data_IF_806242862829
#
_entry.id   IF_806242862829
#
_cell.length_a   1.000
_cell.length_b   1.000
_cell.length_c   1.000
_cell.angle_alpha   90.00
_cell.angle_beta   90.00
_cell.angle_gamma   90.00
#
_symmetry.space_group_name_H-M   'P 1'
#
loop_
_entity.id
_entity.type
_entity.pdbx_description
1 polymer ?
#
# COMPACT_ATOMS: atom_id res chain seq x y z
N UNK A 1 49.94 -57.96 -52.56
CA UNK A 1 50.15 -58.83 -53.62
C UNK A 1 48.47 -59.42 -52.67
N UNK A 2 47.24 -59.87 -53.44
CA UNK A 2 46.44 -59.38 -54.53
C UNK A 2 45.39 -59.30 -54.03
N UNK A 3 44.07 -59.05 -54.41
CA UNK A 3 42.64 -59.72 -54.53
C UNK A 3 41.81 -60.32 -53.27
N UNK A 4 40.20 -60.52 -53.17
CA UNK A 4 39.20 -59.55 -53.89
C UNK A 4 38.35 -60.44 -52.74
N UNK A 5 36.82 -59.51 -53.50
CA UNK A 5 35.73 -60.25 -53.32
C UNK A 5 34.55 -60.50 -52.22
N UNK A 6 34.04 -59.23 -51.85
CA UNK A 6 32.34 -60.29 -51.19
C UNK A 6 31.86 -60.63 -52.31
N UNK A 7 31.07 -61.72 -51.66
CA UNK A 7 29.36 -61.19 -52.12
C UNK A 7 27.85 -61.65 -50.26
N UNK A 8 27.35 -60.81 -50.83
CA UNK A 8 26.14 -61.08 -49.35
C UNK A 8 25.41 -62.37 -49.05
N UNK A 9 24.77 -61.84 -48.02
CA UNK A 9 23.12 -62.51 -48.07
C UNK A 9 23.54 -64.00 -46.94
N UNK A 10 23.12 -63.75 -45.87
CA UNK A 10 21.80 -64.12 -45.26
C UNK A 10 21.32 -64.44 -43.54
N UNK A 11 21.00 -63.54 -43.20
CA UNK A 11 19.97 -63.17 -41.65
C UNK A 11 19.89 -65.46 -41.53
N UNK A 12 19.80 -65.29 -40.19
CA UNK A 12 18.75 -65.38 -39.43
C UNK A 12 18.93 -65.22 -37.68
N UNK A 13 17.63 -64.27 -37.13
CA UNK A 13 16.97 -64.38 -36.24
C UNK A 13 17.89 -63.92 -34.57
N UNK A 14 17.71 -62.89 -34.21
CA UNK A 14 18.37 -62.60 -32.55
C UNK A 14 17.21 -63.38 -31.94
N UNK A 15 17.22 -63.77 -30.85
CA UNK A 15 16.39 -64.41 -29.69
C UNK A 15 16.02 -63.21 -28.99
N UNK A 16 14.66 -62.80 -28.00
CA UNK A 16 14.04 -62.15 -27.30
C UNK A 16 14.57 -62.68 -26.18
N UNK A 17 15.16 -61.42 -25.60
CA UNK A 17 15.55 -61.73 -24.06
C UNK A 17 14.55 -61.00 -23.08
N UNK A 18 13.69 -61.63 -22.65
CA UNK A 18 12.83 -60.84 -21.43
C UNK A 18 13.63 -60.40 -20.35
N UNK A 19 14.06 -59.30 -20.34
CA UNK A 19 14.64 -58.43 -18.85
C UNK A 19 13.55 -57.76 -18.39
N UNK A 20 12.89 -58.38 -17.34
CA UNK A 20 12.46 -58.19 -16.21
C UNK A 20 13.00 -56.46 -15.24
N UNK A 21 12.50 -55.28 -15.98
CA UNK A 21 13.00 -54.56 -15.17
C UNK A 21 11.94 -54.25 -13.95
N UNK A 22 12.52 -53.64 -12.98
CA UNK A 22 11.13 -53.47 -11.42
C UNK A 22 10.81 -52.09 -12.56
N UNK A 23 9.44 -51.51 -12.70
CA UNK A 23 8.73 -50.40 -12.60
C UNK A 23 8.87 -49.53 -11.21
N UNK A 24 10.21 -48.50 -11.26
CA UNK A 24 10.17 -47.91 -10.04
C UNK A 24 9.43 -46.94 -10.69
N UNK A 25 8.15 -46.90 -9.35
CA UNK A 25 7.26 -45.43 -9.77
C UNK A 25 7.51 -43.82 -9.34
N UNK A 26 8.13 -43.28 -10.86
CA UNK A 26 8.25 -42.12 -10.28
C UNK A 26 6.91 -41.55 -10.36
N UNK A 27 6.22 -41.34 -8.84
CA UNK A 27 5.84 -39.97 -8.84
C UNK A 27 6.06 -38.62 -9.56
N UNK A 28 6.16 -38.37 -10.83
CA UNK A 28 5.62 -37.26 -11.03
C UNK A 28 5.27 -36.19 -10.65
N UNK A 29 5.48 -35.57 -9.42
CA UNK A 29 5.09 -34.64 -8.73
C UNK A 29 4.76 -33.11 -9.56
N UNK A 30 3.64 -33.26 -10.11
CA UNK A 30 3.23 -32.37 -10.70
C UNK A 30 3.32 -31.19 -9.71
N UNK A 31 4.09 -30.69 -10.27
CA UNK A 31 4.49 -28.85 -9.40
C UNK A 31 3.52 -27.88 -9.87
N UNK A 32 2.40 -28.11 -9.58
CA UNK A 32 1.33 -26.66 -10.03
C UNK A 32 2.03 -25.69 -9.91
N UNK A 33 2.00 -25.03 -11.20
CA UNK A 33 2.52 -23.60 -11.01
C UNK A 33 2.01 -23.14 -10.58
N UNK A 34 2.12 -22.32 -9.08
CA UNK A 34 1.21 -21.49 -8.28
C UNK A 34 0.79 -20.10 -8.64
N UNK A 35 -0.35 -19.84 -8.81
CA UNK A 35 -0.94 -18.47 -9.49
C UNK A 35 0.07 -17.94 -8.71
N UNK A 36 0.61 -16.96 -9.59
CA UNK A 36 1.95 -15.91 -9.02
C UNK A 36 0.23 -15.05 -9.00
N UNK A 37 0.32 -14.16 -8.24
CA UNK A 37 -1.00 -13.57 -7.82
C UNK A 37 0.04 -12.08 -8.10
N UNK A 38 0.20 -11.50 -9.27
CA UNK A 38 1.26 -10.42 -9.72
C UNK A 38 0.48 -9.49 -8.97
N UNK A 39 0.32 -8.71 -8.09
CA UNK A 39 -0.19 -7.17 -7.51
C UNK A 39 -0.05 -6.18 -8.89
N UNK A 40 -1.50 -6.13 -9.34
CA UNK A 40 -1.65 -5.36 -10.16
C UNK A 40 -1.31 -3.70 -10.16
N UNK A 41 -0.48 -3.02 -10.51
CA UNK A 41 0.28 -1.88 -10.36
C UNK A 41 -1.22 -0.87 -10.14
N UNK A 42 -1.27 -0.31 -9.36
CA UNK A 42 -1.91 0.79 -9.30
C UNK A 42 -1.54 2.07 -10.28
N UNK A 43 -2.34 1.85 -11.24
CA UNK A 43 -1.83 2.87 -12.39
C UNK A 43 -2.33 4.61 -12.12
N UNK A 44 -2.88 5.02 -10.87
CA UNK A 44 -2.86 6.23 -10.06
C UNK A 44 -1.77 6.63 -9.32
N UNK A 45 -0.92 5.88 -8.85
CA UNK A 45 0.68 6.61 -8.21
C UNK A 45 1.70 6.21 -9.26
N UNK A 46 2.68 7.00 -9.36
CA UNK A 46 3.77 7.04 -9.75
C UNK A 46 4.54 6.22 -9.35
N UNK A 47 6.04 5.44 -9.58
CA UNK A 47 6.75 4.70 -9.20
C UNK A 47 8.11 5.62 -9.75
N UNK A 48 7.96 7.07 -9.33
CA UNK A 48 8.95 8.05 -10.09
C UNK A 48 10.21 8.15 -8.88
N UNK A 49 11.28 8.42 -9.24
CA UNK A 49 12.40 8.76 -8.27
C UNK A 49 11.49 10.20 -7.90
N UNK A 50 11.74 10.37 -6.48
CA UNK A 50 11.20 11.77 -5.79
C UNK A 50 12.24 12.41 -5.74
N UNK A 51 12.14 13.60 -6.22
CA UNK A 51 13.57 14.77 -6.04
C UNK A 51 13.48 15.72 -4.69
N UNK A 52 14.33 15.98 -4.37
CA UNK A 52 14.67 16.48 -2.99
C UNK A 52 13.70 17.90 -3.11
N UNK A 53 13.20 18.25 -1.94
CA UNK A 53 12.82 19.94 -1.76
C UNK A 53 11.38 19.87 -2.70
N UNK A 54 10.89 18.52 -2.98
CA UNK A 54 9.91 18.54 -4.02
C UNK A 54 8.47 17.95 -3.02
N UNK A 55 7.53 18.48 -2.81
CA UNK A 55 6.43 17.71 -2.21
C UNK A 55 5.24 17.30 -3.53
N UNK A 56 4.99 15.72 -3.00
CA UNK A 56 4.16 14.70 -4.57
C UNK A 56 3.32 15.28 -3.46
N UNK A 57 2.24 15.59 -4.79
CA UNK A 57 0.57 15.15 -4.07
C UNK A 57 -0.46 14.08 -3.92
N UNK A 58 0.66 12.74 -5.01
CA UNK A 58 -0.35 11.65 -5.46
C UNK A 58 -0.31 10.63 -4.24
N UNK A 59 0.55 10.67 -3.37
CA UNK A 59 0.40 10.07 -2.01
C UNK A 59 0.08 10.61 -1.31
N UNK A 60 -0.39 12.02 -1.18
CA UNK A 60 -1.30 12.83 0.07
C UNK A 60 -2.69 12.99 -0.15
N UNK A 61 -3.18 12.65 -1.04
CA UNK A 61 -4.30 13.35 -2.16
C UNK A 61 -5.17 12.09 -2.57
N UNK A 62 -6.06 11.56 -2.19
CA UNK A 62 -6.79 10.74 -2.85
C UNK A 62 -7.45 11.21 -4.34
N UNK A 63 -7.69 12.74 -4.03
CA UNK A 63 -7.96 13.33 -5.68
C UNK A 63 -7.10 14.62 -6.48
N UNK A 64 -7.15 14.60 -7.28
CA UNK A 64 -5.89 15.16 -8.37
C UNK A 64 -6.46 16.88 -8.29
N UNK A 65 -5.33 17.73 -8.21
CA UNK A 65 -5.43 19.19 -8.20
C UNK A 65 -5.74 19.39 -9.50
N UNK A 66 -6.21 19.84 -9.84
CA UNK A 66 -7.17 20.53 -11.27
C UNK A 66 -6.14 22.27 -11.45
N UNK A 67 -5.28 22.52 -12.41
CA UNK A 67 -4.64 23.79 -12.34
C UNK A 67 -4.75 24.46 -13.61
N UNK A 68 -4.70 25.43 -14.40
CA UNK A 68 -4.98 25.98 -15.23
C UNK A 68 -3.39 26.62 -15.73
N UNK A 69 -3.27 26.12 -17.03
CA UNK A 69 -2.05 26.69 -17.72
C UNK A 69 -2.17 27.86 -18.74
N UNK A 70 -1.83 29.32 -18.15
CA UNK A 70 -1.96 30.66 -18.74
C UNK A 70 -1.33 30.67 -19.92
N UNK A 71 0.15 30.41 -19.63
CA UNK A 71 0.66 30.87 -20.98
C UNK A 71 1.87 29.49 -21.57
N UNK A 72 2.08 29.64 -22.39
CA UNK A 72 3.02 28.69 -23.11
C UNK A 72 3.62 28.35 -22.29
N UNK A 73 4.76 27.27 -21.61
CA UNK A 73 6.10 27.70 -20.78
C UNK A 73 7.23 26.03 -21.56
N UNK A 74 8.18 26.36 -21.38
CA UNK A 74 8.49 24.87 -21.64
C UNK A 74 8.66 23.94 -19.95
N UNK A 75 8.80 22.79 -20.93
CA UNK A 75 8.56 21.45 -19.57
C UNK A 75 9.93 20.84 -19.59
N UNK A 76 10.35 20.44 -18.04
CA UNK A 76 11.64 20.00 -17.92
C UNK A 76 11.00 18.77 -17.40
N UNK A 77 11.70 17.66 -16.91
CA UNK A 77 12.26 16.49 -16.73
C UNK A 77 12.76 16.55 -14.99
N UNK A 78 13.40 17.21 -14.61
CA UNK A 78 13.74 17.55 -13.04
C UNK A 78 13.65 18.98 -12.79
N UNK A 79 13.71 19.17 -11.71
CA UNK A 79 13.45 20.37 -11.09
C UNK A 79 14.82 21.44 -11.61
N UNK A 80 16.04 20.84 -11.73
CA UNK A 80 16.77 21.29 -11.94
C UNK A 80 16.91 21.81 -13.60
N UNK A 81 16.12 21.28 -14.61
CA UNK A 81 15.52 22.11 -15.54
C UNK A 81 16.64 21.31 -16.89
N UNK A 82 16.96 19.86 -16.17
CA UNK A 82 17.87 19.14 -17.15
C UNK A 82 17.51 18.56 -18.42
N UNK A 83 16.79 17.95 -18.62
CA UNK A 83 16.15 18.13 -19.69
C UNK A 83 14.64 18.16 -20.03
N UNK A 84 14.86 19.06 -21.29
CA UNK A 84 13.61 19.43 -22.06
C UNK A 84 12.81 18.14 -22.68
N UNK A 85 11.02 18.55 -21.84
CA UNK A 85 10.09 17.48 -22.65
C UNK A 85 9.62 18.43 -23.72
N UNK A 86 9.31 19.88 -23.74
CA UNK A 86 8.27 19.99 -24.97
C UNK A 86 7.97 21.52 -24.31
N UNK A 87 6.96 22.04 -24.57
CA UNK A 87 6.02 23.46 -24.35
C UNK A 87 5.06 23.11 -24.28
N UNK A 88 4.60 23.20 -22.92
CA UNK A 88 3.03 22.84 -22.22
C UNK A 88 1.87 24.09 -23.38
N UNK A 89 0.76 23.23 -23.87
CA UNK A 89 -0.11 23.72 -24.45
C UNK A 89 -0.69 25.05 -23.46
N UNK A 90 -1.31 26.83 -23.98
CA UNK A 90 -1.82 27.60 -22.80
C UNK A 90 -3.22 27.04 -23.34
N UNK A 91 -3.93 27.93 -22.19
CA UNK A 91 -5.45 27.52 -21.81
C UNK A 91 -6.00 26.26 -21.93
N UNK A 92 -5.12 25.51 -21.45
CA UNK A 92 -5.79 23.94 -20.86
C UNK A 92 -6.07 23.95 -19.33
N UNK A 93 -6.88 22.96 -19.00
CA UNK A 93 -7.02 22.32 -17.68
C UNK A 93 -5.74 21.19 -17.63
N UNK A 94 -4.61 21.23 -16.35
CA UNK A 94 -3.70 20.05 -16.01
C UNK A 94 -4.28 19.85 -14.57
N UNK A 95 -3.26 18.60 -14.52
CA UNK A 95 -3.29 18.35 -13.19
C UNK A 95 -1.75 18.09 -12.54
N UNK A 96 -2.15 18.93 -10.91
CA UNK A 96 -0.80 19.33 -10.16
C UNK A 96 -0.65 18.08 -10.27
N UNK A 97 1.07 17.74 -10.03
CA UNK A 97 1.31 16.56 -9.65
C UNK A 97 2.45 16.36 -8.05
N UNK A 98 3.06 17.70 -8.06
CA UNK A 98 4.26 18.18 -6.88
C UNK A 98 4.64 19.75 -7.20
N UNK A 99 4.92 20.35 -5.71
CA UNK A 99 4.83 21.50 -5.70
C UNK A 99 6.59 21.42 -5.37
N UNK A 100 7.61 22.88 -5.88
CA UNK A 100 8.57 22.87 -4.74
C UNK A 100 8.63 24.77 -5.10
N UNK A 101 9.57 24.93 -4.48
CA UNK A 101 9.77 26.68 -3.87
C UNK A 101 9.80 27.13 -5.35
N UNK A 102 10.72 26.30 -6.48
CA UNK A 102 10.86 27.35 -7.66
C UNK A 102 10.03 26.96 -8.97
N UNK A 103 8.97 25.64 -8.71
CA UNK A 103 8.63 25.21 -9.88
C UNK A 103 7.56 24.35 -9.78
N UNK A 104 6.56 24.03 -10.39
CA UNK A 104 5.30 23.33 -10.43
C UNK A 104 5.45 22.06 -11.22
N UNK A 105 5.24 20.78 -10.41
CA UNK A 105 5.45 19.35 -11.94
C UNK A 105 3.09 19.41 -11.87
N UNK A 106 3.85 19.40 -13.03
CA UNK A 106 2.07 19.65 -13.56
C UNK A 106 1.89 18.36 -14.90
N UNK A 107 1.10 17.22 -15.10
CA UNK A 107 0.58 16.60 -15.97
C UNK A 107 -0.42 17.29 -17.16
N UNK A 108 -0.28 17.54 -18.20
CA UNK A 108 -1.36 17.75 -19.35
C UNK A 108 -0.35 17.48 -20.44
N UNK A 109 -0.97 18.76 -22.07
CA UNK A 109 -0.83 18.18 -22.99
C UNK A 109 0.22 19.34 -23.85
N UNK A 110 1.20 18.81 -24.00
CA UNK A 110 1.98 19.53 -25.01
C UNK A 110 1.62 19.00 -26.48
N UNK A 111 2.56 19.90 -27.28
CA UNK A 111 2.74 19.54 -29.02
C UNK A 111 2.65 18.16 -29.05
N UNK A 112 3.79 17.16 -28.36
CA UNK A 112 4.29 15.71 -28.47
C UNK A 112 3.49 15.07 -27.87
N UNK A 113 2.36 15.32 -27.34
CA UNK A 113 0.93 14.85 -26.86
C UNK A 113 0.79 14.63 -25.09
N UNK A 114 0.76 14.12 -24.03
CA UNK A 114 0.44 14.06 -22.45
C UNK A 114 1.79 14.05 -22.07
N UNK A 115 2.17 14.84 -21.50
CA UNK A 115 3.49 15.12 -20.44
C UNK A 115 3.36 15.76 -19.30
N UNK A 116 4.35 14.75 -18.01
CA UNK A 116 4.01 15.23 -16.92
C UNK A 116 5.68 15.64 -16.77
N UNK A 117 5.71 16.93 -16.29
CA UNK A 117 7.24 18.13 -16.10
C UNK A 117 7.19 18.85 -15.12
N UNK A 118 7.99 19.50 -14.77
CA UNK A 118 8.59 20.55 -14.50
C UNK A 118 8.77 22.08 -15.02
N UNK A 119 7.41 23.01 -14.42
CA UNK A 119 7.02 24.35 -15.24
C UNK A 119 7.20 25.29 -14.35
N UNK A 120 7.69 26.63 -14.59
CA UNK A 120 7.81 27.70 -13.59
C UNK A 120 6.33 28.12 -13.15
N UNK A 121 6.42 28.64 -11.93
CA UNK A 121 5.37 29.00 -10.96
C UNK A 121 3.99 29.77 -12.19
N UNK A 122 4.80 31.02 -13.00
CA UNK A 122 4.09 32.21 -13.25
C UNK A 122 3.41 31.72 -14.29
N UNK A 123 3.42 30.33 -14.94
CA UNK A 123 2.50 29.34 -15.61
C UNK A 123 1.37 29.22 -15.98
N UNK A 124 1.09 28.82 -14.10
CA UNK A 124 0.37 28.03 -13.59
C UNK A 124 -1.02 29.43 -13.31
N UNK A 125 -1.99 28.99 -12.90
CA UNK A 125 -3.03 29.63 -12.70
C UNK A 125 -4.45 28.97 -11.77
N UNK A 126 -5.19 29.04 -10.81
CA UNK A 126 -6.22 28.73 -10.63
C UNK A 126 -5.75 28.31 -8.90
N UNK A 127 -4.80 28.90 -8.45
CA UNK A 127 -4.00 28.15 -6.83
C UNK A 127 -4.43 29.77 -6.10
N UNK A 128 -4.97 29.56 -4.56
CA UNK A 128 -5.19 30.40 -3.91
C UNK A 128 -3.14 30.95 -3.47
N UNK A 129 -3.26 32.20 -3.52
CA UNK A 129 -2.19 32.83 -2.26
C UNK A 129 -1.66 31.82 -0.73
N UNK A 130 -2.21 31.40 -0.69
CA UNK A 130 -2.11 30.73 0.84
C UNK A 130 -2.07 29.30 0.81
N UNK A 131 -1.95 28.79 -0.66
CA UNK A 131 -1.83 27.26 -0.77
C UNK A 131 -0.68 26.52 -0.45
N UNK A 132 0.17 27.46 -0.88
CA UNK A 132 1.48 26.90 -0.53
C UNK A 132 2.18 26.44 0.91
N UNK A 133 1.30 27.67 1.87
CA UNK A 133 1.85 27.40 3.32
C UNK A 133 1.00 26.40 3.42
N UNK A 134 -0.57 26.50 3.58
CA UNK A 134 -1.27 25.20 3.85
C UNK A 134 -0.37 24.31 3.28
N UNK A 135 0.02 23.91 2.20
CA UNK A 135 0.30 22.47 2.00
C UNK A 135 1.78 22.12 2.45
N UNK A 136 2.66 23.43 2.79
CA UNK A 136 4.14 22.54 3.93
C UNK A 136 3.13 21.81 5.16
N UNK A 137 2.24 23.11 5.72
CA UNK A 137 1.80 22.36 6.83
C UNK A 137 0.85 20.88 6.89
N UNK A 138 0.52 21.05 6.00
CA UNK A 138 -0.49 19.60 5.69
C UNK A 138 0.72 18.72 5.14
N UNK A 139 1.79 18.95 4.81
CA UNK A 139 2.86 18.01 4.15
C UNK A 139 4.10 17.28 5.57
N UNK A 140 4.28 18.25 6.69
CA UNK A 140 4.50 17.77 7.83
C UNK A 140 3.76 16.99 8.30
N UNK A 141 2.66 17.92 8.91
CA UNK A 141 1.48 16.39 9.39
C UNK A 141 1.63 15.19 8.69
N UNK A 142 1.51 14.93 7.04
CA UNK A 142 1.74 13.83 6.70
C UNK A 142 2.47 12.89 7.23
N UNK A 143 3.92 13.53 6.99
CA UNK A 143 5.32 12.63 7.49
C UNK A 143 4.76 11.99 8.65
N UNK A 144 4.28 12.91 9.40
CA UNK A 144 4.25 12.74 11.09
C UNK A 144 3.02 11.17 11.09
N UNK A 145 1.95 11.35 10.15
CA UNK A 145 1.09 10.35 10.60
C UNK A 145 1.22 9.51 9.62
N UNK A 146 2.04 9.57 8.70
CA UNK A 146 2.82 8.43 7.92
C UNK A 146 3.52 7.33 8.66
N UNK A 147 4.58 8.14 9.63
CA UNK A 147 5.59 7.56 10.41
C UNK A 147 4.53 6.63 11.71
N UNK A 148 3.57 7.06 11.99
CA UNK A 148 2.72 6.17 12.97
C UNK A 148 2.15 4.90 12.39
N UNK A 149 1.65 5.51 11.32
CA UNK A 149 1.15 3.93 10.27
C UNK A 149 2.12 3.33 9.74
N UNK A 150 3.43 3.26 9.81
CA UNK A 150 4.05 2.55 9.79
C UNK A 150 4.61 1.73 11.07
N UNK A 151 4.07 2.43 11.99
CA UNK A 151 4.39 1.88 13.20
C UNK A 151 3.82 1.28 14.21
N UNK A 152 2.05 0.99 13.12
CA UNK A 152 1.28 0.86 13.68
C UNK A 152 0.55 1.50 15.07
N UNK A 153 0.85 2.32 14.96
CA UNK A 153 0.49 3.67 16.42
C UNK A 153 -0.64 4.87 16.60
N UNK A 154 -1.47 4.71 17.38
CA UNK A 154 -2.14 6.11 17.54
C UNK A 154 -1.66 7.02 18.33
N UNK A 155 -2.12 8.30 17.55
CA UNK A 155 -1.61 9.86 18.39
C UNK A 155 -2.89 10.56 18.30
N UNK A 156 -2.86 11.02 19.61
CA UNK A 156 -3.93 12.74 19.46
C UNK A 156 -3.81 13.45 18.37
N UNK A 157 -4.87 13.73 18.00
CA UNK A 157 -5.01 14.64 16.61
C UNK A 157 -5.12 13.51 15.34
N UNK A 158 -5.52 12.75 15.45
CA UNK A 158 -5.21 11.87 14.39
C UNK A 158 -6.73 11.47 13.85
N UNK A 159 -6.78 11.61 12.76
CA UNK A 159 -8.74 11.16 11.98
C UNK A 159 -8.74 9.47 12.04
N UNK A 160 -10.29 9.72 12.03
CA UNK A 160 -10.90 7.93 11.92
C UNK A 160 -10.11 7.82 10.96
N UNK A 161 -9.99 8.20 9.85
CA UNK A 161 -9.89 7.16 8.61
C UNK A 161 -8.12 6.97 8.61
N UNK A 162 -7.49 7.68 9.73
CA UNK A 162 -5.75 7.53 9.77
C UNK A 162 -5.42 6.42 10.80
N UNK A 163 -6.58 6.26 11.97
CA UNK A 163 -6.44 5.29 12.81
C UNK A 163 -6.75 4.02 12.35
N UNK A 164 -7.59 3.66 11.42
CA UNK A 164 -8.49 2.61 10.53
C UNK A 164 -7.04 2.23 10.02
N UNK A 165 -6.25 3.04 9.37
CA UNK A 165 -5.17 3.00 8.37
C UNK A 165 -3.68 2.15 9.18
N UNK A 166 -3.89 2.56 10.29
CA UNK A 166 -2.29 2.31 11.16
C UNK A 166 -2.73 0.97 11.49
N UNK A 167 -4.07 0.37 12.56
CA UNK A 167 -3.95 -0.22 13.25
C UNK A 167 -5.03 -1.44 12.47
N UNK A 168 -5.64 -0.89 11.48
CA UNK A 168 -7.16 -1.43 10.90
C UNK A 168 -8.82 -1.31 11.42
N UNK A 169 -9.63 -1.96 10.99
CA UNK A 169 -10.86 -1.98 11.60
C UNK A 169 -11.21 -2.42 12.88
N UNK A 170 -11.96 -1.36 13.67
CA UNK A 170 -12.45 -1.58 14.99
C UNK A 170 -13.21 -2.78 15.13
N UNK A 171 -13.06 -3.22 16.08
CA UNK A 171 -14.24 -4.55 16.33
C UNK A 171 -15.88 -4.15 16.82
N UNK A 172 -15.45 -3.01 17.36
CA UNK A 172 -16.75 -2.01 17.52
C UNK A 172 -16.57 -0.82 17.53
N UNK A 173 -17.93 -0.31 17.30
CA UNK A 173 -18.73 1.30 16.52
C UNK A 173 -19.43 1.86 17.25
N UNK A 174 -19.15 2.86 18.10
CA UNK A 174 -20.17 4.00 18.87
C UNK A 174 -20.19 5.06 18.43
N UNK A 175 -21.40 5.81 17.95
CA UNK A 175 -22.04 7.43 17.38
C UNK A 175 -22.72 7.52 18.12
N UNK A 176 -22.54 8.79 19.17
CA UNK A 176 -23.40 9.75 19.66
C UNK A 176 -23.15 11.20 19.26
N UNK A 177 -24.63 11.44 19.20
CA UNK A 177 -25.03 12.70 18.75
C UNK A 177 -25.49 13.61 19.75
N UNK A 178 -24.85 14.57 20.31
CA UNK A 178 -25.46 15.40 21.50
C UNK A 178 -25.25 16.82 21.60
N UNK A 179 -26.25 17.66 21.96
CA UNK A 179 -26.02 18.92 21.72
C UNK A 179 -24.81 19.76 21.65
N UNK A 180 -23.86 19.06 21.93
CA UNK A 180 -22.70 19.69 22.31
C UNK A 180 -22.05 18.71 20.81
N UNK A 181 -22.40 18.39 19.90
CA UNK A 181 -21.49 17.88 18.61
C UNK A 181 -21.86 16.59 18.81
N UNK A 182 -20.58 15.81 17.42
CA UNK A 182 -20.77 13.98 17.30
C UNK A 182 -19.80 13.91 17.93
N UNK A 183 -19.92 13.07 18.55
CA UNK A 183 -18.75 12.13 19.31
C UNK A 183 -18.86 10.76 18.94
N UNK A 184 -17.99 10.05 18.41
CA UNK A 184 -17.65 8.69 18.06
C UNK A 184 -16.32 7.96 18.94
N UNK A 185 -16.75 6.76 19.47
CA UNK A 185 -15.71 6.09 19.82
C UNK A 185 -15.63 4.66 19.27
N UNK A 186 -14.46 4.31 19.13
CA UNK A 186 -13.90 3.55 18.24
C UNK A 186 -13.12 1.94 19.50
N UNK A 187 -13.46 0.64 19.32
CA UNK A 187 -12.90 -0.22 20.37
C UNK A 187 -12.13 -1.35 19.50
N UNK A 188 -10.99 -1.38 20.04
CA UNK A 188 -10.41 -2.50 19.53
C UNK A 188 -9.87 -3.90 20.64
N UNK A 189 -10.01 -4.80 20.28
CA UNK A 189 -10.26 -5.86 21.39
C UNK A 189 -9.07 -7.08 20.83
N UNK A 190 -7.79 -6.92 21.63
CA UNK A 190 -6.90 -7.86 21.32
C UNK A 190 -7.25 -9.17 22.33
N UNK A 191 -7.18 -10.42 21.31
CA UNK A 191 -7.12 -11.77 21.87
C UNK A 191 -5.62 -12.52 21.40
N UNK A 192 -5.88 -13.00 22.83
CA UNK A 192 -4.73 -14.32 22.81
C UNK A 192 -5.26 -15.58 23.00
N UNK A 193 -4.67 -16.79 22.51
CA UNK A 193 -5.17 -18.35 22.37
C UNK A 193 -4.69 -18.75 23.67
N UNK A 194 -5.24 -19.21 24.64
CA UNK A 194 -4.40 -19.96 25.49
C UNK A 194 -5.22 -21.60 25.19
N UNK A 195 -4.28 -22.08 25.34
CA UNK A 195 -4.11 -24.11 25.26
C UNK A 195 -5.51 -24.31 26.26
N UNK A 196 -5.99 -24.81 26.35
CA UNK A 196 -6.74 -25.43 27.68
C UNK A 196 -7.22 -26.98 27.08
N UNK A 197 -6.34 -27.57 28.01
CA UNK A 197 -6.53 -29.43 28.06
C UNK A 197 -7.67 -29.89 28.76
N UNK A 198 -8.71 -30.34 27.74
CA UNK A 198 -10.27 -31.24 27.79
C UNK A 198 -10.04 -32.80 27.62
N UNK A 199 -10.64 -33.44 28.17
CA UNK A 199 -11.11 -34.74 28.40
C UNK A 199 -12.11 -34.95 27.93
N UNK A 200 -12.16 -35.63 26.34
CA UNK A 200 -13.36 -35.81 25.69
C UNK A 200 -13.25 -37.12 25.24
N UNK A 201 -14.29 -38.17 25.04
CA UNK A 201 -14.24 -39.59 25.04
C UNK A 201 -14.12 -39.73 23.35
N UNK A 202 -12.73 -40.76 23.15
CA UNK A 202 -13.25 -41.19 21.93
C UNK A 202 -14.13 -41.82 21.49
N UNK A 203 -14.94 -42.06 20.00
CA UNK A 203 -16.18 -42.78 19.95
C UNK A 203 -16.48 -44.43 20.27
N UNK A 204 -14.74 -45.07 21.17
CA UNK A 204 -14.75 -46.15 21.85
C UNK A 204 -15.02 -45.84 23.42
N UNK A 205 -15.31 -44.56 23.73
CA UNK A 205 -15.72 -44.16 24.92
C UNK A 205 -14.33 -44.33 26.26
N UNK A 206 -13.52 -44.19 25.57
CA UNK A 206 -12.20 -43.56 26.20
C UNK A 206 -11.82 -42.60 26.56
N UNK A 207 -12.03 -42.06 27.85
CA UNK A 207 -10.99 -40.41 28.08
C UNK A 207 -9.90 -40.05 27.99
N UNK A 208 -9.60 -39.52 26.43
CA UNK A 208 -8.44 -38.64 25.78
C UNK A 208 -8.14 -37.21 26.15
N UNK A 209 -7.42 -37.19 26.35
CA UNK A 209 -6.56 -35.45 26.43
C UNK A 209 -6.61 -34.75 25.61
N UNK A 210 -7.45 -33.71 25.30
CA UNK A 210 -7.27 -32.85 23.91
C UNK A 210 -7.17 -31.41 24.02
N UNK A 211 -6.07 -30.86 23.73
CA UNK A 211 -5.70 -29.35 23.52
C UNK A 211 -6.68 -28.49 22.52
N UNK A 212 -7.77 -28.00 22.98
CA UNK A 212 -8.53 -26.70 22.70
C UNK A 212 -7.49 -25.18 22.66
N UNK A 213 -7.81 -24.48 21.64
CA UNK A 213 -7.12 -23.10 21.61
C UNK A 213 -8.65 -22.26 21.99
N UNK A 214 -8.76 -21.90 23.33
CA UNK A 214 -9.86 -20.84 23.39
C UNK A 214 -9.33 -19.52 23.28
N UNK A 215 -10.02 -18.43 22.68
CA UNK A 215 -9.55 -16.76 22.67
C UNK A 215 -10.11 -16.34 23.37
N UNK A 216 -9.13 -15.52 24.02
CA UNK A 216 -9.04 -14.94 25.59
C UNK A 216 -8.91 -13.42 25.44
N UNK A 217 -9.97 -12.44 25.80
CA UNK A 217 -9.49 -11.03 25.79
C UNK A 217 -7.97 -10.67 26.61
N UNK A 218 -7.29 -10.25 26.06
CA UNK A 218 -5.91 -10.29 26.51
C UNK A 218 -5.56 -8.63 26.44
N UNK A 219 -6.56 -7.56 25.68
CA UNK A 219 -6.31 -6.14 26.09
C UNK A 219 -7.36 -5.83 25.44
N UNK A 220 -7.96 -4.13 25.94
CA UNK A 220 -8.36 -3.64 25.11
C UNK A 220 -8.14 -2.08 24.70
N UNK A 221 -8.66 -1.60 23.70
CA UNK A 221 -8.65 -0.22 23.41
C UNK A 221 -9.46 1.01 22.86
N UNK A 222 -9.42 1.54 24.05
CA UNK A 222 -11.02 3.06 23.60
C UNK A 222 -10.33 3.93 23.12
N UNK A 223 -10.92 4.50 21.71
CA UNK A 223 -10.26 5.70 21.06
C UNK A 223 -11.52 6.48 21.42
N UNK A 224 -11.48 7.86 21.85
CA UNK A 224 -12.57 8.46 21.52
C UNK A 224 -12.07 9.62 21.00
N UNK A 225 -13.72 10.28 19.69
CA UNK A 225 -13.31 11.13 18.72
C UNK A 225 -14.32 12.25 18.57
N UNK A 226 -13.34 13.49 18.74
CA UNK A 226 -14.56 14.29 18.85
C UNK A 226 -14.35 15.49 17.33
N UNK A 227 -15.75 15.40 16.35
CA UNK A 227 -15.20 16.26 15.36
C UNK A 227 -13.91 15.42 14.21
N UNK A 228 -14.30 13.96 14.32
CA UNK A 228 -13.49 13.26 13.23
C UNK A 228 -12.00 13.37 14.17
N UNK A 229 -11.42 13.35 15.10
CA UNK A 229 -10.13 13.90 15.49
C UNK A 229 -9.79 13.36 17.00
N UNK A 230 -9.04 12.41 17.32
CA UNK A 230 -8.69 12.00 18.47
C UNK A 230 -8.74 12.24 19.68
N UNK A 231 -9.14 12.31 20.45
CA UNK A 231 -9.44 13.17 21.73
C UNK A 231 -8.98 12.31 22.70
N UNK A 232 -9.14 11.29 23.20
CA UNK A 232 -8.55 10.48 24.34
C UNK A 232 -8.67 9.13 23.66
N UNK A 233 -7.56 8.13 24.69
CA UNK A 233 -7.18 6.99 24.26
C UNK A 233 -7.14 6.24 25.37
N UNK A 234 -7.76 5.64 25.81
CA UNK A 234 -7.44 4.17 27.02
C UNK A 234 -7.04 3.40 26.73
N UNK A 235 -6.39 2.64 27.33
CA UNK A 235 -5.47 1.31 27.14
C UNK A 235 -6.23 0.28 28.66
N UNK A 236 -6.27 -0.85 28.40
CA UNK A 236 -6.64 -1.59 29.02
C UNK A 236 -5.15 -2.74 29.27
N UNK A 237 -4.30 -3.16 30.00
CA UNK A 237 -3.59 -3.90 30.34
C UNK A 237 -3.08 -4.90 28.95
N UNK A 238 -2.00 -5.13 28.27
CA UNK A 238 -1.61 -6.10 27.17
C UNK A 238 -1.12 -5.26 25.82
N UNK A 239 -1.89 -4.27 25.75
CA UNK A 239 -1.86 -3.55 24.55
C UNK A 239 -1.29 -1.99 24.85
N UNK A 240 0.22 -1.68 23.69
CA UNK A 240 0.65 -0.51 24.00
C UNK A 240 0.50 0.28 22.66
N UNK A 241 -0.86 0.82 22.39
CA UNK A 241 -1.12 1.70 20.87
C UNK A 241 -0.85 3.02 21.11
N UNK A 242 -0.56 3.49 22.27
CA UNK A 242 -0.67 4.65 22.64
C UNK A 242 0.94 5.80 22.63
N UNK A 243 1.63 4.32 23.41
CA UNK A 243 3.25 4.77 23.30
C UNK A 243 4.00 5.77 22.37
N UNK A 244 3.54 6.14 20.89
CA UNK A 244 3.01 7.29 20.56
C UNK A 244 3.33 8.54 21.56
N UNK A 245 3.52 8.73 21.94
CA UNK A 245 3.56 10.29 23.18
C UNK A 245 3.59 11.72 22.09
N UNK A 246 3.11 11.48 20.91
CA UNK A 246 3.31 12.90 19.66
C UNK A 246 1.64 13.64 19.59
N UNK A 247 1.67 14.83 20.11
CA UNK A 247 0.52 15.05 19.11
C UNK A 247 0.60 15.47 18.12
N UNK A 248 -0.39 15.28 17.02
CA UNK A 248 -0.13 15.03 15.59
C UNK A 248 -1.37 16.64 15.37
N UNK A 249 -0.72 17.71 14.75
CA UNK A 249 -0.98 18.51 14.38
C UNK A 249 -2.56 18.33 14.06
N UNK A 250 -3.30 19.25 14.27
CA UNK A 250 -4.96 19.36 13.37
C UNK A 250 -4.75 19.69 11.80
N UNK A 251 -5.72 18.89 11.56
CA UNK A 251 -5.96 18.60 9.67
C UNK A 251 -6.02 19.80 9.37
N UNK A 252 -5.03 20.32 8.18
CA UNK A 252 -5.57 21.63 7.57
C UNK A 252 -5.55 21.57 5.66
N UNK A 253 -6.63 22.04 6.18
CA UNK A 253 -7.77 22.03 4.48
C UNK A 253 -7.00 22.95 3.87
N UNK A 254 -6.75 22.96 2.17
CA UNK A 254 -5.88 23.98 1.64
C UNK A 254 -6.67 24.30 0.13
N UNK A 255 -7.89 23.62 -0.17
CA UNK A 255 -9.17 23.81 -0.78
C UNK A 255 -9.77 24.91 -0.96
#
# INVERSE_FOLDING_TARGET
>A
MNRSSLPWTCFPALVLLFFFIPCEEALSQLRRPGIVTIKREDRSQSNLVKEDGAIYLEEMLSKEVPVRISLAAPTYSTLNADRFLGNMLPNQNAVLLAVSDKAYRVRGKAKQGQIAGWITKGAVEGLAPEFESNLRKCYERFMIVKDLIEKNQVALGMTVDEVMASIGPPDKRGSKITKDGRTDSLEYISYKRVPQTVTVNDPYGRPVQTTQYVEVESGRVIIDFVDNTVTSIEETEGVDLGNGVGSVPPPVFFY
#
